data_IF_794844837026
#
_entry.id   IF_794844837026
#
_cell.length_a   1.000
_cell.length_b   1.000
_cell.length_c   1.000
_cell.angle_alpha   90.00
_cell.angle_beta   90.00
_cell.angle_gamma   90.00
#
_symmetry.space_group_name_H-M   'P 1'
#
loop_
_entity.id
_entity.type
_entity.pdbx_description
1 polymer ?
#
# COMPACT_ATOMS: atom_id res chain seq x y z
N UNK A 1 8.99 9.10 -7.12
CA UNK A 1 8.15 8.22 -6.20
C UNK A 1 8.35 8.69 -5.22
N UNK A 2 7.86 9.36 -4.32
CA UNK A 2 8.17 9.86 -2.49
C UNK A 2 9.23 8.83 -1.84
N UNK A 3 9.44 7.78 -2.27
CA UNK A 3 10.80 6.71 -1.59
C UNK A 3 11.75 6.40 -2.30
N UNK A 4 11.64 6.73 -3.55
CA UNK A 4 12.14 5.59 -4.95
C UNK A 4 13.80 6.74 -5.05
N UNK A 5 14.42 5.58 -5.05
CA UNK A 5 15.46 6.03 -5.56
C UNK A 5 15.49 7.59 -6.79
N UNK A 6 14.69 7.18 -7.53
CA UNK A 6 14.45 9.09 -8.48
C UNK A 6 13.08 9.02 -8.06
N UNK A 7 13.28 10.29 -7.14
CA UNK A 7 12.17 10.91 -6.28
C UNK A 7 11.14 11.45 -7.05
N UNK A 8 10.46 12.43 -6.33
CA UNK A 8 9.12 13.25 -7.09
C UNK A 8 10.01 14.56 -7.81
N UNK A 9 11.24 14.90 -7.05
CA UNK A 9 11.68 16.27 -7.41
C UNK A 9 12.68 15.97 -9.02
N UNK A 10 12.95 14.42 -9.54
CA UNK A 10 13.64 14.28 -10.34
C UNK A 10 12.70 13.97 -11.42
N UNK A 11 12.66 14.92 -12.89
CA UNK A 11 11.79 15.20 -14.30
C UNK A 11 11.65 14.15 -14.85
N UNK A 12 13.23 13.21 -14.88
CA UNK A 12 13.57 12.55 -15.13
C UNK A 12 13.24 10.97 -14.85
N UNK A 13 12.85 11.13 -13.26
CA UNK A 13 12.39 9.81 -12.98
C UNK A 13 11.50 8.49 -13.36
N UNK A 14 10.56 8.93 -13.89
CA UNK A 14 9.57 8.34 -15.04
C UNK A 14 10.84 7.44 -15.41
N UNK A 15 11.55 7.69 -16.41
CA UNK A 15 12.34 7.43 -17.43
C UNK A 15 13.30 6.46 -17.40
N UNK A 16 13.69 7.20 -15.78
CA UNK A 16 14.99 6.74 -15.31
C UNK A 16 14.26 4.97 -14.61
N UNK A 17 13.36 4.83 -14.29
CA UNK A 17 12.61 3.93 -13.96
C UNK A 17 12.13 2.61 -14.72
N UNK A 18 11.80 3.02 -15.84
CA UNK A 18 11.52 2.53 -17.24
C UNK A 18 13.17 1.70 -17.64
N UNK A 19 13.82 2.72 -18.04
CA UNK A 19 15.26 2.25 -18.16
C UNK A 19 16.14 1.00 -17.45
N UNK A 20 16.08 1.65 -15.87
CA UNK A 20 15.78 0.00 -15.11
C UNK A 20 15.47 -1.12 -15.17
N UNK A 21 14.25 -0.92 -15.42
CA UNK A 21 13.11 -2.05 -15.74
C UNK A 21 13.74 -2.74 -16.87
N UNK A 22 13.55 -1.95 -17.90
CA UNK A 22 14.33 -2.45 -19.39
C UNK A 22 15.79 -2.99 -18.93
N UNK A 23 16.79 -2.58 -18.28
CA UNK A 23 17.86 -3.04 -18.45
C UNK A 23 17.89 -4.71 -17.14
N UNK A 24 16.79 -4.80 -16.58
CA UNK A 24 16.39 -6.21 -16.06
C UNK A 24 15.92 -6.64 -17.11
N UNK A 25 15.09 -6.93 -17.98
CA UNK A 25 15.00 -7.45 -19.15
C UNK A 25 15.89 -7.39 -19.75
N UNK A 26 16.73 -7.02 -20.46
CA UNK A 26 17.87 -7.09 -21.31
C UNK A 26 18.91 -7.82 -20.49
N UNK A 27 19.45 -8.14 -19.45
CA UNK A 27 20.09 -8.83 -18.90
C UNK A 27 19.45 -10.12 -18.39
N UNK A 28 18.27 -10.63 -18.38
CA UNK A 28 17.73 -11.52 -18.46
C UNK A 28 17.94 -12.06 -19.93
N UNK A 29 17.20 -11.99 -21.15
CA UNK A 29 17.67 -11.95 -22.36
C UNK A 29 18.95 -12.45 -22.39
N UNK A 30 20.10 -11.67 -22.27
CA UNK A 30 21.41 -11.54 -22.43
C UNK A 30 22.24 -12.96 -21.92
N UNK A 31 21.57 -13.47 -20.41
CA UNK A 31 22.07 -14.91 -20.05
C UNK A 31 21.40 -15.89 -20.56
N UNK A 32 20.79 -15.94 -21.70
CA UNK A 32 19.82 -16.54 -22.23
C UNK A 32 18.73 -17.43 -21.97
N UNK A 33 17.93 -16.14 -20.99
CA UNK A 33 16.35 -16.45 -20.92
C UNK A 33 15.35 -16.09 -21.48
N UNK A 34 14.57 -17.00 -22.07
CA UNK A 34 13.32 -16.30 -22.56
C UNK A 34 12.39 -15.91 -21.41
N UNK A 35 11.71 -14.64 -21.83
CA UNK A 35 10.77 -14.53 -21.19
C UNK A 35 9.43 -15.07 -21.52
N UNK A 36 8.91 -15.17 -20.36
CA UNK A 36 7.32 -15.93 -20.03
C UNK A 36 6.93 -14.78 -20.15
N UNK A 37 6.71 -14.10 -18.94
CA UNK A 37 5.53 -12.94 -18.57
C UNK A 37 6.03 -11.47 -18.24
N UNK A 38 5.48 -11.08 -17.74
CA UNK A 38 5.86 -9.76 -16.85
C UNK A 38 4.61 -9.55 -16.09
N UNK A 39 4.21 -9.67 -14.53
CA UNK A 39 2.75 -9.07 -13.81
C UNK A 39 3.21 -7.93 -12.86
N UNK A 40 2.34 -6.98 -12.67
CA UNK A 40 2.09 -6.38 -12.14
C UNK A 40 0.70 -5.61 -11.22
N UNK A 41 0.59 -4.86 -10.62
CA UNK A 41 -0.59 -4.65 -9.68
C UNK A 41 -0.12 -3.12 -10.67
N UNK A 42 -1.32 -2.82 -11.12
CA UNK A 42 -1.72 -1.29 -11.19
C UNK A 42 -1.17 -0.19 -10.61
N UNK A 43 -1.79 -0.44 -9.33
CA UNK A 43 -1.62 0.35 -8.15
C UNK A 43 -1.27 -0.46 -7.26
N UNK A 44 0.34 -0.90 -6.52
CA UNK A 44 0.75 -1.63 -5.71
C UNK A 44 0.45 -1.56 -4.57
N UNK A 45 -0.90 -1.93 -3.97
CA UNK A 45 -1.40 -1.74 -2.96
C UNK A 45 0.03 -1.96 -1.05
N UNK A 46 0.06 -3.00 -1.10
CA UNK A 46 0.38 -3.64 -0.06
C UNK A 46 2.38 -2.99 0.01
N UNK A 47 2.74 -2.95 -1.10
CA UNK A 47 4.21 -1.86 -1.10
C UNK A 47 4.19 -0.70 -0.55
N UNK A 48 2.48 -0.09 -0.57
CA UNK A 48 2.57 1.41 -0.14
C UNK A 48 1.61 2.44 -0.90
N UNK A 49 0.70 1.53 -1.53
CA UNK A 49 0.08 2.60 -2.56
C UNK A 49 0.45 3.10 -3.37
N UNK A 50 1.11 2.25 -4.23
CA UNK A 50 2.47 2.83 -5.17
C UNK A 50 1.54 2.93 -6.52
N UNK A 51 1.47 4.42 -7.36
CA UNK A 51 1.04 4.21 -8.42
C UNK A 51 2.49 4.55 -9.48
N UNK A 52 2.78 3.42 -10.31
CA UNK A 52 3.80 3.63 -11.15
C UNK A 52 3.47 4.97 -11.88
N UNK A 53 4.81 5.49 -12.52
CA UNK A 53 5.14 6.95 -13.37
C UNK A 53 3.87 6.74 -14.66
N UNK A 54 3.66 7.46 -15.22
CA UNK A 54 3.13 7.79 -16.48
C UNK A 54 4.11 7.14 -17.60
N UNK A 55 3.68 6.31 -18.39
CA UNK A 55 4.42 5.43 -19.49
C UNK A 55 5.34 4.33 -19.39
N UNK A 56 5.26 3.99 -17.36
CA UNK A 56 6.14 3.25 -17.37
C UNK A 56 5.76 1.87 -17.63
N UNK A 57 4.26 1.53 -17.39
CA UNK A 57 3.49 0.36 -17.70
C UNK A 57 3.53 -0.05 -18.66
N UNK A 58 3.32 0.56 -20.06
CA UNK A 58 3.34 0.86 -21.68
C UNK A 58 3.99 0.13 -21.64
N UNK A 59 5.54 0.82 -21.16
CA UNK A 59 6.70 0.56 -21.95
C UNK A 59 7.47 -0.65 -21.11
N UNK A 60 7.02 -1.59 -20.36
CA UNK A 60 7.33 -2.93 -20.04
C UNK A 60 6.61 -3.40 -20.85
N UNK A 61 4.85 -3.26 -20.87
CA UNK A 61 4.49 -4.44 -21.50
C UNK A 61 4.78 -4.46 -23.16
N UNK A 62 5.22 -2.80 -23.54
CA UNK A 62 5.78 -3.40 -25.17
C UNK A 62 7.26 -4.05 -25.28
N UNK A 63 8.10 -4.21 -24.26
CA UNK A 63 9.17 -4.65 -23.87
C UNK A 63 9.27 -5.81 -23.88
N UNK A 64 8.09 -6.65 -23.12
CA UNK A 64 8.12 -8.30 -22.66
C UNK A 64 7.23 -8.31 -23.70
N UNK A 65 5.92 -7.76 -24.76
CA UNK A 65 5.69 -8.46 -26.02
C UNK A 65 6.99 -8.36 -26.90
N UNK A 66 7.50 -7.84 -27.16
CA UNK A 66 8.98 -7.76 -28.01
C UNK A 66 9.50 -8.91 -28.42
N UNK A 67 9.59 -9.56 -27.09
CA UNK A 67 10.37 -10.99 -26.54
C UNK A 67 9.64 -12.50 -26.63
N UNK A 68 8.57 -11.81 -27.21
CA UNK A 68 6.91 -13.34 -27.26
C UNK A 68 6.63 -13.22 -26.12
N UNK A 69 6.77 -12.53 -24.81
CA UNK A 69 6.34 -12.96 -23.20
C UNK A 69 4.73 -12.36 -23.68
N UNK A 70 4.31 -12.68 -22.30
CA UNK A 70 2.91 -12.14 -22.25
C UNK A 70 2.85 -10.93 -20.85
N UNK A 71 1.85 -10.25 -20.65
CA UNK A 71 1.65 -9.12 -19.87
C UNK A 71 0.50 -9.69 -18.85
N UNK A 72 0.60 -8.90 -17.77
CA UNK A 72 -0.35 -9.24 -16.41
C UNK A 72 -0.50 -8.45 -15.86
N UNK A 73 -2.05 -7.87 -15.84
CA UNK A 73 -2.87 -7.28 -14.51
C UNK A 73 -2.90 -7.79 -13.33
N UNK A 74 -2.31 -7.59 -12.28
CA UNK A 74 -3.40 -8.42 -10.81
C UNK A 74 -4.07 -7.22 -10.63
N UNK A 75 -5.40 -7.03 -10.99
CA UNK A 75 -6.31 -6.57 -10.10
C UNK A 75 -7.35 -6.70 -9.22
N UNK A 76 -6.58 -7.16 -8.05
CA UNK A 76 -7.05 -8.20 -7.06
C UNK A 76 -7.04 -6.98 -6.18
N UNK A 77 -6.63 -5.62 -6.05
CA UNK A 77 -6.87 -4.93 -4.95
C UNK A 77 -7.12 -2.91 -5.94
N UNK A 78 -6.73 -3.25 -6.94
CA UNK A 78 -6.71 -2.26 -7.88
C UNK A 78 -7.87 -1.95 -8.89
N UNK A 79 -8.71 -3.46 -8.99
CA UNK A 79 -9.77 -3.24 -10.59
C UNK A 79 -11.13 -3.16 -9.44
N UNK A 80 -12.33 -3.94 -10.47
CA UNK A 80 -13.60 -3.83 -10.25
C UNK A 80 -14.19 -2.04 -9.46
N UNK A 81 -13.05 -0.96 -10.18
CA UNK A 81 -13.96 0.55 -10.34
C UNK A 81 -12.90 0.82 -8.67
N UNK A 82 -12.05 0.23 -8.26
CA UNK A 82 -11.68 1.03 -7.12
C UNK A 82 -10.77 2.17 -7.18
N UNK A 83 -10.12 2.36 -7.93
CA UNK A 83 -9.59 3.27 -8.22
C UNK A 83 -9.97 4.96 -8.47
N UNK A 84 -11.40 4.70 -9.48
CA UNK A 84 -12.35 5.31 -9.80
C UNK A 84 -12.35 6.37 -10.99
N UNK A 85 -10.75 5.56 -11.64
CA UNK A 85 -10.91 6.13 -12.94
C UNK A 85 -11.32 5.15 -14.61
N UNK A 86 -12.06 3.90 -13.71
CA UNK A 86 -12.44 3.13 -14.88
C UNK A 86 -13.20 1.95 -14.00
N UNK A 87 -13.26 0.70 -15.05
CA UNK A 87 -13.87 -0.38 -14.00
C UNK A 87 -12.05 -1.31 -13.94
N UNK A 88 -11.07 -1.07 -14.74
CA UNK A 88 -9.80 -1.62 -14.09
C UNK A 88 -8.98 -0.59 -13.91
N UNK A 89 -8.05 -1.10 -12.89
CA UNK A 89 -6.46 -0.03 -12.59
C UNK A 89 -5.48 0.07 -14.09
N UNK A 90 -5.81 -1.18 -14.82
CA UNK A 90 -4.90 -0.82 -16.17
C UNK A 90 -5.43 0.34 -16.77
N UNK A 91 -6.45 0.64 -16.64
CA UNK A 91 -7.16 1.57 -17.74
C UNK A 91 -6.33 2.54 -17.94
N UNK A 92 -6.20 3.05 -16.19
CA UNK A 92 -5.62 4.62 -15.92
C UNK A 92 -3.84 4.73 -16.75
N UNK A 93 -3.18 3.28 -17.10
CA UNK A 93 -2.30 3.49 -17.41
C UNK A 93 -2.18 3.20 -19.42
N UNK A 94 -3.74 3.47 -19.27
CA UNK A 94 -3.83 3.16 -20.62
C UNK A 94 -3.20 1.69 -21.97
N UNK A 95 -3.29 1.04 -20.77
CA UNK A 95 -2.47 -0.16 -21.49
C UNK A 95 -3.84 -1.21 -21.67
N UNK A 96 -3.93 -2.54 -22.14
CA UNK A 96 -4.43 -3.57 -22.40
C UNK A 96 -3.77 -4.54 -22.06
N UNK A 97 -3.64 -5.77 -20.57
CA UNK A 97 -2.84 -6.85 -20.88
C UNK A 97 -3.47 -7.76 -21.43
N UNK A 98 -2.14 -8.51 -21.44
CA UNK A 98 -3.17 -10.10 -22.09
C UNK A 98 -3.70 -11.02 -21.16
N UNK A 99 -3.14 -11.33 -19.51
CA UNK A 99 -4.00 -11.82 -19.13
C UNK A 99 -4.69 -10.80 -17.57
N UNK A 100 -5.65 -10.96 -17.25
CA UNK A 100 -6.31 -10.00 -15.76
C UNK A 100 -6.72 -10.89 -14.94
N UNK A 101 -5.81 -10.82 -13.46
CA UNK A 101 -6.30 -11.92 -12.36
C UNK A 101 -7.35 -10.62 -11.38
N UNK A 102 -8.59 -11.40 -11.15
CA UNK A 102 -9.66 -10.39 -10.49
C UNK A 102 -9.52 -11.33 -9.24
N UNK A 103 -9.50 -11.35 -7.48
CA UNK A 103 -9.09 -11.96 -6.70
C UNK A 103 -10.26 -11.46 -5.48
N UNK A 104 -9.82 -11.71 -4.46
CA UNK A 104 -11.10 -11.25 -2.97
C UNK A 104 -11.97 -10.51 -3.17
N UNK A 105 -12.00 -9.32 -4.15
CA UNK A 105 -13.53 -8.26 -3.58
C UNK A 105 -14.66 -9.07 -4.96
N UNK A 106 -14.19 -9.67 -6.19
CA UNK A 106 -15.21 -10.15 -6.30
C UNK A 106 -16.14 -10.92 -6.20
N UNK A 107 -16.12 -11.73 -5.37
CA UNK A 107 -17.12 -12.47 -3.92
C UNK A 107 -17.51 -11.81 -2.92
N UNK A 108 -17.18 -10.60 -3.18
CA UNK A 108 -17.69 -9.52 -1.82
C UNK A 108 -17.12 -10.18 -0.34
N UNK A 109 -16.10 -10.86 -0.18
CA UNK A 109 -15.93 -11.88 0.94
C UNK A 109 -16.22 -13.44 0.72
N UNK A 110 -16.98 -13.83 -0.41
CA UNK A 110 -17.07 -15.30 -0.67
C UNK A 110 -15.57 -15.80 -1.50
N UNK A 111 -14.97 -17.14 -1.23
CA UNK A 111 -13.77 -17.67 -1.54
C UNK A 111 -14.04 -17.44 -3.38
N UNK A 112 -13.71 -16.33 -4.26
CA UNK A 112 -13.71 -16.49 -5.76
C UNK A 112 -12.59 -15.95 -6.25
N UNK A 113 -12.04 -16.02 -7.07
CA UNK A 113 -11.14 -15.30 -7.69
C UNK A 113 -11.42 -15.88 -9.67
N UNK A 114 -10.76 -14.65 -10.60
CA UNK A 114 -11.24 -14.56 -12.10
C UNK A 114 -10.13 -14.79 -12.49
N UNK A 115 -9.62 -15.36 -13.98
CA UNK A 115 -8.23 -15.04 -14.47
C UNK A 115 -9.10 -14.92 -15.97
N UNK A 116 -8.81 -13.62 -16.53
CA UNK A 116 -9.48 -13.57 -17.99
C UNK A 116 -7.86 -13.24 -18.93
N UNK A 117 -8.47 -13.81 -19.78
CA UNK A 117 -7.17 -14.16 -21.27
C UNK A 117 -8.12 -13.98 -22.40
N UNK A 118 -6.93 -13.74 -23.53
CA UNK A 118 -7.67 -14.03 -24.80
C UNK A 118 -7.64 -15.26 -25.22
N UNK A 119 -8.86 -15.34 -26.15
CA UNK A 119 -8.71 -16.67 -26.36
C UNK A 119 -7.81 -17.09 -27.13
N UNK A 120 -6.87 -16.68 -27.83
CA UNK A 120 -5.72 -17.37 -28.26
C UNK A 120 -4.68 -18.20 -27.30
N UNK A 121 -4.63 -17.10 -26.07
CA UNK A 121 -3.79 -18.02 -25.28
C UNK A 121 -4.97 -18.84 -24.82
N UNK A 122 -5.85 -18.88 -23.79
CA UNK A 122 -6.99 -20.23 -23.96
C UNK A 122 -6.80 -21.38 -24.61
N UNK A 123 -6.86 -21.10 -26.27
CA UNK A 123 -6.58 -22.04 -26.84
C UNK A 123 -5.29 -22.99 -27.02
N UNK A 124 -4.30 -22.74 -26.50
CA UNK A 124 -2.95 -23.25 -26.14
C UNK A 124 -3.15 -23.94 -24.73
N UNK A 125 -3.93 -24.15 -24.06
CA UNK A 125 -4.23 -24.39 -22.17
C UNK A 125 -4.07 -26.07 -22.86
N UNK A 126 -3.79 -27.13 -22.07
CA UNK A 126 -4.70 -28.45 -22.01
C UNK A 126 -5.92 -28.25 -21.29
N UNK A 127 -6.81 -28.91 -22.01
CA UNK A 127 -8.42 -29.24 -21.49
C UNK A 127 -8.64 -29.29 -20.07
N UNK A 128 -7.96 -30.20 -19.93
CA UNK A 128 -7.76 -30.46 -18.09
C UNK A 128 -7.70 -29.32 -17.56
N UNK A 129 -6.97 -28.81 -17.80
CA UNK A 129 -6.99 -27.61 -16.91
C UNK A 129 -7.64 -26.92 -16.89
N UNK A 130 -8.36 -26.39 -18.20
CA UNK A 130 -9.50 -25.47 -17.97
C UNK A 130 -11.04 -25.78 -17.36
N UNK A 131 -11.11 -27.62 -17.05
CA UNK A 131 -11.81 -28.32 -16.62
C UNK A 131 -12.05 -27.77 -15.09
N UNK A 132 -10.57 -27.73 -14.43
CA UNK A 132 -10.69 -27.66 -13.36
C UNK A 132 -11.06 -26.46 -12.89
N UNK A 133 -11.23 -25.29 -13.91
CA UNK A 133 -11.50 -23.58 -13.42
C UNK A 133 -12.65 -23.81 -13.44
N UNK A 134 -13.81 -24.53 -13.77
CA UNK A 134 -15.00 -24.23 -14.09
C UNK A 134 -15.48 -23.83 -12.68
N UNK A 135 -16.52 -22.89 -12.71
CA UNK A 135 -16.81 -21.97 -11.72
C UNK A 135 -18.33 -22.88 -11.14
N UNK A 136 -18.50 -22.95 -10.23
CA UNK A 136 -20.39 -22.99 -9.44
C UNK A 136 -21.22 -21.93 -10.11
N UNK A 137 -22.22 -22.47 -9.91
CA UNK A 137 -23.44 -21.49 -10.12
C UNK A 137 -24.04 -21.05 -9.37
N UNK A 138 -23.47 -20.97 -7.89
CA UNK A 138 -23.73 -20.40 -6.83
C UNK A 138 -22.57 -18.88 -6.58
N UNK A 139 -21.38 -19.64 -7.15
CA UNK A 139 -20.17 -18.52 -6.85
C UNK A 139 -20.17 -17.53 -8.10
N UNK A 140 -20.72 -18.02 -9.34
CA UNK A 140 -21.07 -17.25 -10.62
C UNK A 140 -22.18 -16.19 -9.89
N UNK A 141 -23.46 -16.57 -9.41
CA UNK A 141 -24.65 -15.80 -8.94
C UNK A 141 -23.42 -14.32 -8.15
N UNK A 142 -23.02 -15.05 -7.15
CA UNK A 142 -22.42 -13.98 -6.05
C UNK A 142 -21.35 -12.61 -6.92
N UNK A 143 -20.64 -13.20 -7.73
CA UNK A 143 -19.74 -12.52 -8.93
C UNK A 143 -20.71 -11.63 -9.31
N UNK A 144 -21.86 -11.78 -9.88
CA UNK A 144 -22.35 -11.17 -10.72
C UNK A 144 -23.59 -10.23 -10.44
N UNK A 145 -23.86 -10.63 -8.73
CA UNK A 145 -24.67 -9.80 -7.67
C UNK A 145 -23.28 -8.76 -7.64
N UNK A 146 -22.47 -8.74 -7.20
CA UNK A 146 -21.52 -7.89 -7.17
C UNK A 146 -21.04 -6.29 -7.65
N UNK A 147 -21.22 -7.14 -9.58
CA UNK A 147 -20.79 -6.88 -10.32
C UNK A 147 -22.03 -5.26 -11.02
N UNK A 148 -23.34 -6.23 -10.55
CA UNK A 148 -25.06 -6.20 -11.08
C UNK A 148 -24.34 -4.08 -9.55
N UNK A 149 -24.32 -4.80 -8.18
CA UNK A 149 -24.42 -3.65 -7.58
C UNK A 149 -22.88 -2.38 -7.85
N UNK A 150 -22.00 -2.59 -8.38
CA UNK A 150 -21.04 -1.45 -8.74
C UNK A 150 -21.74 -0.87 -9.39
N UNK A 151 -22.25 -1.31 -10.57
CA UNK A 151 -23.02 -0.77 -11.79
C UNK A 151 -24.42 0.17 -11.34
N UNK A 152 -24.96 -0.32 -10.49
CA UNK A 152 -26.51 -0.22 -10.09
C UNK A 152 -26.24 0.99 -9.17
N UNK A 153 -25.53 0.90 -8.28
CA UNK A 153 -25.10 2.14 -7.16
C UNK A 153 -23.89 3.06 -7.46
N UNK A 154 -23.40 3.10 -8.56
CA UNK A 154 -22.80 4.01 -9.39
C UNK A 154 -21.43 3.99 -8.51
N UNK A 155 -21.10 2.87 -8.11
CA UNK A 155 -20.15 2.72 -7.17
C UNK A 155 -18.78 3.00 -7.66
N UNK A 156 -18.27 2.92 -9.00
CA UNK A 156 -16.98 3.77 -9.42
C UNK A 156 -17.02 4.75 -9.04
N UNK A 157 -18.33 5.81 -9.61
CA UNK A 157 -18.21 7.26 -9.06
C UNK A 157 -18.18 7.90 -8.00
N UNK A 158 -18.97 6.99 -6.73
CA UNK A 158 -18.42 6.95 -5.74
C UNK A 158 -17.41 7.13 -4.77
N UNK A 159 -16.52 5.91 -5.75
CA UNK A 159 -14.50 5.96 -5.71
C UNK A 159 -14.31 6.93 -5.80
N UNK A 160 -14.70 7.48 -7.10
CA UNK A 160 -13.71 8.65 -7.73
C UNK A 160 -13.97 10.15 -6.66
N UNK A 161 -15.56 10.29 -6.57
CA UNK A 161 -15.95 11.65 -5.79
C UNK A 161 -15.17 11.95 -4.21
N UNK A 162 -15.47 10.29 -3.40
CA UNK A 162 -15.47 10.37 -2.27
C UNK A 162 -14.10 10.36 -2.22
N UNK A 163 -13.26 9.49 -2.70
CA UNK A 163 -12.15 9.02 -2.94
C UNK A 163 -11.09 10.89 -2.94
N UNK A 164 -11.47 11.72 -3.74
CA UNK A 164 -10.67 12.76 -4.09
C UNK A 164 -10.89 13.99 -2.65
N UNK A 165 -12.45 13.92 -2.19
CA UNK A 165 -12.86 14.73 -1.29
C UNK A 165 -11.68 13.67 0.12
N UNK A 166 -11.38 13.12 0.19
CA UNK A 166 -11.00 12.26 1.59
C UNK A 166 -9.79 12.15 1.28
N UNK A 167 -8.94 12.62 -0.24
CA UNK A 167 -7.45 12.49 -0.63
C UNK A 167 -6.95 14.30 -0.40
N UNK A 168 -7.78 14.80 -0.51
CA UNK A 168 -7.40 16.47 -0.40
C UNK A 168 -8.03 16.97 1.24
N UNK A 169 -8.95 16.45 1.83
CA UNK A 169 -8.74 16.54 2.92
C UNK A 169 -7.43 15.83 4.30
N UNK A 170 -7.26 14.80 3.86
CA UNK A 170 -5.51 14.38 3.99
C UNK A 170 -4.49 15.14 3.52
N UNK A 171 -4.54 15.49 2.60
CA UNK A 171 -3.53 16.57 2.05
C UNK A 171 -3.64 17.85 2.72
N UNK A 172 -4.64 18.56 3.61
CA UNK A 172 -4.80 19.88 4.33
C UNK A 172 -4.25 19.31 5.54
N UNK A 173 -4.55 18.24 5.87
CA UNK A 173 -4.16 17.17 7.54
C UNK A 173 -2.81 17.78 7.30
N UNK A 174 -2.02 17.17 6.26
CA UNK A 174 -0.42 17.15 6.06
C UNK A 174 0.03 18.73 5.94
N UNK A 175 -0.78 19.87 5.85
CA UNK A 175 -0.17 20.77 6.20
C UNK A 175 -0.14 21.49 7.09
N UNK A 176 -0.60 20.85 8.68
CA UNK A 176 -0.61 21.24 9.88
C UNK A 176 0.21 19.94 10.97
N UNK A 177 0.06 18.83 10.37
CA UNK A 177 0.93 17.39 11.13
C UNK A 177 2.14 16.60 10.46
N UNK A 178 3.15 17.52 10.73
CA UNK A 178 4.46 17.42 10.38
C UNK A 178 4.16 15.74 9.89
N UNK A 179 3.93 14.89 11.22
CA UNK A 179 4.33 13.17 10.96
C UNK A 179 3.40 12.77 9.57
N UNK A 180 2.64 13.57 8.94
CA UNK A 180 2.38 13.39 7.24
C UNK A 180 3.55 13.94 6.55
N UNK A 181 4.25 12.50 5.72
CA UNK A 181 5.67 12.70 4.81
C UNK A 181 4.80 12.82 3.38
N UNK A 182 3.75 12.27 3.17
CA UNK A 182 2.91 11.85 1.73
C UNK A 182 1.49 11.47 1.90
N UNK A 183 1.12 11.80 0.67
CA UNK A 183 -0.68 10.95 0.83
C UNK A 183 -0.81 10.55 -0.72
N UNK A 184 -1.17 9.82 -1.06
CA UNK A 184 -0.93 8.82 -2.47
C UNK A 184 -1.70 8.04 -2.39
N UNK A 185 -2.07 8.21 -3.99
CA UNK A 185 -3.25 6.57 -3.94
C UNK A 185 -4.72 7.40 -5.00
N UNK A 186 -5.16 6.53 -5.25
CA UNK A 186 -6.39 6.72 -6.23
C UNK A 186 -7.72 6.14 -6.01
N UNK A 187 -9.08 6.85 -6.04
CA UNK A 187 -10.02 6.67 -6.10
C UNK A 187 -10.24 6.29 -4.14
N UNK A 188 -10.71 4.89 -3.98
CA UNK A 188 -10.63 4.73 -2.96
C UNK A 188 -9.51 3.20 -2.18
N UNK A 189 -8.50 3.56 -3.11
CA UNK A 189 -7.38 3.02 -2.20
C UNK A 189 -5.95 4.00 -2.12
N UNK A 190 -5.70 4.20 -0.73
CA UNK A 190 -5.05 5.84 -0.61
C UNK A 190 -3.83 5.15 0.84
N UNK A 191 -2.92 5.59 0.42
CA UNK A 191 -1.68 5.38 1.37
C UNK A 191 -1.66 6.90 2.58
N UNK A 192 -1.09 6.96 3.19
CA UNK A 192 -0.77 8.10 4.11
C UNK A 192 0.54 7.70 4.49
N UNK A 193 1.56 8.29 4.74
CA UNK A 193 3.01 7.90 4.82
C UNK A 193 3.49 8.69 6.24
N UNK A 194 4.02 7.99 6.83
CA UNK A 194 4.21 8.63 8.45
C UNK A 194 5.50 8.97 8.54
N UNK A 195 5.98 9.45 8.90
CA UNK A 195 7.91 10.11 8.84
C UNK A 195 8.16 10.92 10.20
N UNK A 196 9.36 11.07 10.75
CA UNK A 196 9.47 11.30 12.01
C UNK A 196 10.02 13.23 11.05
N UNK A 197 11.11 13.13 10.33
CA UNK A 197 11.41 14.06 9.59
C UNK A 197 10.71 13.71 8.24
N UNK A 198 10.41 15.42 7.72
CA UNK A 198 9.63 15.10 6.16
C UNK A 198 11.04 15.12 4.76
N UNK A 199 12.11 16.14 5.17
CA UNK A 199 13.39 16.21 4.56
C UNK A 199 14.04 14.69 4.41
N UNK A 200 14.38 14.27 5.52
CA UNK A 200 15.05 12.57 5.62
C UNK A 200 14.24 11.68 4.91
N UNK A 201 12.45 12.24 5.09
CA UNK A 201 11.46 11.03 5.01
C UNK A 201 11.41 9.75 6.18
N UNK A 202 12.51 10.14 7.02
CA UNK A 202 12.86 8.79 8.28
C UNK A 202 11.49 8.15 8.42
N UNK A 203 11.27 7.05 7.99
CA UNK A 203 10.03 6.29 8.35
C UNK A 203 9.62 6.69 10.07
N UNK A 204 8.83 6.62 10.41
CA UNK A 204 7.83 6.36 11.76
C UNK A 204 6.74 5.35 12.00
N UNK A 205 7.57 4.28 12.56
CA UNK A 205 6.86 2.91 12.25
C UNK A 205 5.86 2.78 13.79
N UNK A 206 6.65 2.89 14.55
CA UNK A 206 6.16 3.62 15.80
C UNK A 206 4.69 4.62 16.31
N UNK A 207 5.03 5.68 15.33
CA UNK A 207 4.11 6.62 15.18
C UNK A 207 2.97 5.89 14.15
N UNK A 208 3.01 5.66 13.46
CA UNK A 208 1.94 4.91 12.57
C UNK A 208 1.34 3.75 13.16
N UNK A 209 2.27 3.00 13.96
CA UNK A 209 1.36 2.09 14.96
C UNK A 209 0.05 2.40 15.71
N UNK A 210 0.95 3.77 16.16
CA UNK A 210 0.17 4.62 17.61
C UNK A 210 -1.16 5.20 17.23
N UNK A 211 -1.21 5.83 15.81
CA UNK A 211 -1.84 6.31 15.30
C UNK A 211 -3.02 5.20 14.52
N UNK A 212 -2.84 3.83 14.34
CA UNK A 212 -3.39 2.82 14.02
C UNK A 212 -4.96 2.31 15.17
N UNK A 213 -3.58 2.57 16.67
CA UNK A 213 -4.29 2.06 17.77
C UNK A 213 -5.25 3.01 18.34
N UNK A 214 -4.67 4.46 18.64
CA UNK A 214 -6.08 5.33 18.41
C UNK A 214 -6.98 5.58 17.61
N UNK A 215 -6.68 5.14 16.30
CA UNK A 215 -7.65 4.96 15.54
C UNK A 215 -8.72 4.17 16.03
N UNK A 216 -8.09 3.18 15.89
CA UNK A 216 -9.13 1.70 16.43
C UNK A 216 -9.78 2.05 18.04
N UNK A 217 -9.32 2.77 18.70
CA UNK A 217 -9.81 3.67 20.18
C UNK A 217 -11.18 3.97 19.70
N UNK A 218 -11.22 4.82 18.27
CA UNK A 218 -12.02 5.82 18.04
C UNK A 218 -13.47 5.35 16.74
N UNK A 219 -12.78 3.71 17.09
CA UNK A 219 -14.02 2.87 16.18
C UNK A 219 -13.49 2.65 14.79
N UNK A 220 -12.36 3.36 14.21
CA UNK A 220 -12.00 3.17 12.28
C UNK A 220 -10.70 2.00 12.46
N UNK A 221 -10.96 1.33 11.60
CA UNK A 221 -9.34 0.60 10.95
C UNK A 221 -9.50 0.53 10.07
N UNK A 222 -8.21 0.95 10.51
CA UNK A 222 -7.15 1.52 8.98
C UNK A 222 -5.70 0.32 8.92
N UNK A 223 -5.54 -0.01 7.87
CA UNK A 223 -4.47 -0.70 7.58
C UNK A 223 -2.84 -0.18 7.98
N UNK A 224 -1.52 -0.32 8.35
CA UNK A 224 -0.47 -0.60 8.17
C UNK A 224 0.77 -1.38 7.22
N UNK A 225 0.96 -0.15 6.33
CA UNK A 225 1.24 -1.53 5.42
C UNK A 225 2.90 -0.93 4.97
N UNK A 226 3.57 -1.15 3.66
CA UNK A 226 4.86 -0.84 3.39
C UNK A 226 5.64 -1.32 3.93
N UNK A 227 7.08 -1.23 3.67
CA UNK A 227 8.08 -2.23 4.05
C UNK A 227 8.76 -1.49 5.12
N UNK A 228 8.67 -0.30 5.69
CA UNK A 228 8.57 -0.29 6.76
C UNK A 228 7.55 -0.33 8.08
N UNK A 229 6.59 -0.37 7.49
CA UNK A 229 5.11 -0.60 8.52
C UNK A 229 4.91 1.01 9.21
N UNK A 230 4.65 1.78 7.82
CA UNK A 230 4.67 3.04 7.94
C UNK A 230 3.61 4.08 7.21
N UNK A 231 2.89 3.28 6.60
CA UNK A 231 2.23 3.85 5.80
C UNK A 231 0.17 3.05 6.12
N UNK A 232 -0.10 4.11 6.73
CA UNK A 232 -1.38 3.80 6.34
C UNK A 232 -2.35 3.71 5.60
N UNK A 233 -2.70 2.33 5.63
CA UNK A 233 -3.70 2.31 4.00
C UNK A 233 -5.47 1.90 4.45
N UNK A 234 -5.51 2.96 3.83
CA UNK A 234 -6.93 3.11 3.41
C UNK A 234 -7.73 2.22 2.46
N UNK A 235 -8.79 1.46 2.45
CA UNK A 235 -9.17 0.74 1.66
C UNK A 235 -10.89 0.51 1.77
N UNK A 236 -11.66 1.42 2.22
CA UNK A 236 -13.35 1.11 2.46
C UNK A 236 -13.66 0.39 1.76
N UNK A 237 -14.55 -0.25 2.14
CA UNK A 237 -15.98 -0.87 1.36
C UNK A 237 -16.18 0.47 -0.10
N UNK A 238 -16.89 -0.44 -1.56
CA UNK A 238 -16.87 1.31 -1.96
C UNK A 238 -17.87 1.41 -1.70
N UNK A 239 -18.66 1.55 -0.97
CA UNK A 239 -20.19 2.42 -0.79
C UNK A 239 -19.73 3.15 0.40
N UNK A 240 -18.62 3.82 1.12
CA UNK A 240 -18.11 4.57 1.74
C UNK A 240 -18.63 5.91 1.28
N UNK A 241 -19.17 6.52 2.21
CA UNK A 241 -19.55 8.21 1.68
C UNK A 241 -18.78 9.50 2.48
N UNK A 242 -18.84 10.60 1.79
CA UNK A 242 -18.13 11.84 2.07
C UNK A 242 -18.54 11.90 3.87
N UNK A 243 -19.37 11.50 4.33
CA UNK A 243 -19.73 11.65 5.71
C UNK A 243 -18.39 10.69 6.69
N UNK A 244 -18.52 9.43 6.03
CA UNK A 244 -17.41 8.32 6.25
C UNK A 244 -15.85 9.30 6.64
N UNK A 245 -16.01 9.90 5.12
CA UNK A 245 -14.71 10.68 5.01
C UNK A 245 -14.17 11.50 5.98
N UNK A 246 -14.89 12.67 6.25
CA UNK A 246 -15.44 13.59 6.79
C UNK A 246 -14.88 12.89 8.72
N UNK A 247 -15.87 12.14 9.23
CA UNK A 247 -15.50 11.28 10.37
C UNK A 247 -13.60 10.73 10.01
N UNK A 248 -12.97 9.94 9.49
CA UNK A 248 -11.92 9.52 9.34
C UNK A 248 -10.98 11.14 9.19
N UNK A 249 -11.43 11.94 8.81
CA UNK A 249 -10.41 13.68 8.93
C UNK A 249 -10.29 14.01 10.32
N UNK A 250 -11.50 13.88 10.77
CA UNK A 250 -12.00 14.92 11.57
C UNK A 250 -11.05 13.92 13.11
N UNK A 251 -11.19 12.54 12.94
CA UNK A 251 -10.44 11.77 14.43
C UNK A 251 -9.29 11.50 13.83
N UNK A 252 -8.67 11.41 12.52
CA UNK A 252 -7.39 11.40 12.19
C UNK A 252 -6.18 12.87 12.91
N UNK A 253 -6.99 13.96 12.54
CA UNK A 253 -6.71 15.02 12.97
C UNK A 253 -5.92 15.49 14.92
N UNK A 254 -7.12 14.60 15.46
CA UNK A 254 -7.55 14.66 16.71
C UNK A 254 -6.15 13.47 17.07
N UNK A 255 -6.13 12.25 16.44
CA UNK A 255 -4.88 11.75 16.83
C UNK A 255 -3.76 12.16 16.80
N UNK A 256 -3.45 12.87 15.17
CA UNK A 256 -2.14 13.36 14.92
C UNK A 256 -1.56 14.27 16.17
N UNK A 257 -2.60 14.97 16.59
CA UNK A 257 -2.46 16.19 17.42
C UNK A 257 -2.20 15.69 18.73
N UNK A 258 -2.91 14.77 19.51
CA UNK A 258 -2.44 14.33 20.69
C UNK A 258 -1.16 13.75 20.76
N UNK A 259 -0.84 13.00 19.46
CA UNK A 259 0.72 12.53 19.30
C UNK A 259 1.42 13.50 19.50
N UNK A 260 1.70 14.32 18.38
CA UNK A 260 2.63 15.43 18.37
C UNK A 260 2.25 16.06 19.55
N UNK A 261 1.79 16.12 20.52
CA UNK A 261 1.96 16.88 22.31
C UNK A 261 2.92 15.89 22.98
N UNK A 262 2.41 14.60 22.96
CA UNK A 262 3.11 13.69 23.99
C UNK A 262 4.55 13.66 23.48
N UNK A 263 5.31 13.69 22.31
CA UNK A 263 6.51 13.73 21.60
C UNK A 263 6.53 15.04 21.81
N UNK A 264 6.68 16.37 21.66
CA UNK A 264 6.73 17.68 22.49
C UNK A 264 6.98 17.81 24.18
N UNK A 265 5.92 16.90 24.64
CA UNK A 265 6.58 16.95 26.50
C UNK A 265 7.42 15.81 26.64
N UNK A 266 7.77 14.78 25.92
CA UNK A 266 8.82 13.47 26.02
C UNK A 266 9.90 14.39 25.39
N UNK A 267 10.12 15.15 24.52
CA UNK A 267 11.46 15.90 24.04
C UNK A 267 11.60 16.83 25.32
N UNK A 268 10.99 17.76 25.56
CA UNK A 268 11.17 18.67 26.79
C UNK A 268 11.60 18.02 28.36
N UNK A 269 10.86 16.83 28.54
CA UNK A 269 11.43 15.84 29.52
C UNK A 269 12.91 15.36 29.76
N UNK A 270 12.94 14.73 28.19
CA UNK A 270 14.44 14.05 27.95
C UNK A 270 15.44 15.52 28.09
N UNK A 271 15.21 16.59 27.57
CA UNK A 271 16.20 17.87 27.43
C UNK A 271 16.30 18.32 29.21
N UNK A 272 15.51 18.55 29.51
CA UNK A 272 15.86 18.87 30.86
C UNK A 272 16.16 17.60 32.09
N UNK A 273 16.11 16.04 31.71
CA UNK A 273 17.14 15.32 32.21
C UNK A 273 18.47 15.32 31.58
N UNK A 274 18.91 15.55 30.28
CA UNK A 274 20.38 15.81 30.19
C UNK A 274 20.78 17.19 30.52
N UNK A 275 19.90 18.17 30.38
CA UNK A 275 20.50 19.49 31.24
C UNK A 275 20.69 18.92 32.51
N UNK A 276 19.84 18.48 33.41
CA UNK A 276 20.15 18.23 34.55
C UNK A 276 21.45 17.02 35.07
N UNK A 277 21.37 16.24 34.18
CA UNK A 277 22.57 15.24 34.05
C UNK A 277 23.98 15.90 33.84
N UNK A 278 23.79 17.16 32.81
CA UNK A 278 25.06 17.93 32.39
C UNK A 278 25.63 18.27 33.47
N UNK A 279 24.53 19.24 34.74
CA UNK A 279 24.46 20.04 35.62
C UNK A 279 25.15 19.02 36.85
N UNK A 280 24.58 18.15 37.00
CA UNK A 280 25.25 16.96 38.39
C UNK A 280 26.64 16.87 37.65
N UNK A 281 26.89 16.78 36.47
CA UNK A 281 28.64 16.08 36.33
C UNK A 281 29.00 17.42 36.33
N UNK A 282 28.84 18.75 35.90
CA UNK A 282 29.50 19.49 36.32
C UNK A 282 29.77 20.05 37.37
N UNK A 283 28.49 19.64 38.82
CA UNK A 283 29.02 20.17 40.24
C UNK A 283 29.66 18.99 40.83
N UNK A 284 30.18 18.12 40.11
CA UNK A 284 31.19 16.75 40.33
C UNK A 284 30.68 16.00 41.46
N UNK A 285 28.87 15.46 41.57
CA UNK A 285 28.71 14.47 41.78
C UNK A 285 28.62 12.99 41.30
N UNK A 286 29.10 13.24 40.31
CA UNK A 286 29.48 12.10 39.45
C UNK A 286 30.99 11.74 38.61
N UNK A 287 31.60 11.14 38.63
CA UNK A 287 32.87 11.11 37.97
C UNK A 287 33.19 10.65 36.84
N UNK A 288 32.05 10.28 36.19
CA UNK A 288 32.11 9.26 34.67
C UNK A 288 30.52 9.83 33.89
N UNK A 289 30.88 9.70 32.57
CA UNK A 289 29.32 9.56 31.86
C UNK A 289 29.04 8.19 32.03
N UNK A 290 27.96 8.25 32.86
CA UNK A 290 26.35 6.59 32.23
C UNK A 290 26.85 6.32 30.84
N UNK A 291 27.31 5.13 30.98
CA UNK A 291 27.42 4.47 29.40
C UNK A 291 26.37 4.00 29.25
N UNK A 292 26.22 2.90 28.23
CA UNK A 292 25.09 2.73 27.82
C UNK A 292 24.85 1.07 28.77
N UNK A 293 24.39 1.39 29.31
CA UNK A 293 23.82 0.42 30.29
C UNK A 293 22.52 -0.64 29.22
N UNK A 294 22.81 -1.40 28.29
CA UNK A 294 22.14 -2.60 28.05
C UNK A 294 20.87 -2.80 28.70
N UNK A 295 19.50 -2.86 27.11
CA UNK A 295 18.74 -3.25 27.27
C UNK A 295 18.44 -4.90 28.03
N UNK A 296 18.64 -5.21 29.27
CA UNK A 296 18.11 -6.64 29.26
C UNK A 296 17.03 -7.33 28.32
N UNK A 297 17.33 -8.61 27.43
CA UNK A 297 16.56 -8.69 27.46
C UNK A 297 16.06 -10.15 27.90
N UNK A 298 14.40 -10.09 28.53
CA UNK A 298 13.93 -10.68 29.51
C UNK A 298 13.73 -12.17 28.59
N UNK A 299 14.08 -13.11 28.25
CA UNK A 299 13.80 -14.32 27.30
C UNK A 299 12.13 -14.77 28.24
N UNK A 300 11.76 -14.96 27.93
CA UNK A 300 10.45 -15.74 28.35
C UNK A 300 9.94 -16.61 27.08
N UNK A 301 10.71 -17.75 26.92
CA UNK A 301 10.60 -19.31 26.39
C UNK A 301 9.25 -19.35 26.97
N UNK A 302 8.36 -19.14 26.86
CA UNK A 302 6.81 -20.26 26.84
C UNK A 302 6.99 -21.51 25.73
N UNK A 303 7.46 -22.77 27.14
CA UNK A 303 7.48 -23.94 26.88
C UNK A 303 6.10 -24.42 26.00
N UNK A 304 5.95 -24.28 25.20
CA UNK A 304 4.45 -25.85 24.64
C UNK A 304 5.65 -27.00 23.72
N UNK A 305 5.98 -27.98 24.24
CA UNK A 305 6.33 -29.37 23.80
C UNK A 305 5.08 -29.84 23.51
N UNK A 306 5.63 -30.32 21.89
CA UNK A 306 4.90 -31.09 21.03
C UNK A 306 5.95 -32.19 20.48
N UNK A 307 5.98 -33.61 21.19
CA UNK A 307 6.93 -34.13 20.49
C UNK A 307 6.32 -35.71 21.77
N UNK A 308 5.05 -35.62 21.18
CA UNK A 308 4.43 -37.09 21.35
C UNK A 308 3.06 -37.59 20.98
N UNK A 309 3.40 -37.92 19.50
CA UNK A 309 2.06 -38.90 18.78
C UNK A 309 3.23 -39.94 18.16
N UNK A 310 2.87 -41.05 18.43
CA UNK A 310 3.03 -42.20 17.39
C UNK A 310 2.21 -42.07 16.12
#
# INVERSE_FOLDING_TARGET
>A
MYRGQYDESDPSSALKYIQEAQEVIERAVENGRQMACFICEPVMSVAGVIVPPAGWMSSIYEKVRSLGGLTISDETQSGLGRTGSGWWGFQYHNVVPDIVTIGKPIGNGHPMAIVVTKSSIASKMHPEVLKSFNCDSVVAAIGLAVLNSIRSENLIKNARDVGSFLREGLRSLAADHPNIGHVRGMGLLMGIEIVTDRVTRTPASDIAEKICYRLKEKHMIVGNEGIHRNILLLVPPMCFTCENAHRVLVNMSTVLHEIEQEEQESGSTRLEENITSDRLISLGVFDEPLGDAYIMNQLGTGGHDFSALD
#
